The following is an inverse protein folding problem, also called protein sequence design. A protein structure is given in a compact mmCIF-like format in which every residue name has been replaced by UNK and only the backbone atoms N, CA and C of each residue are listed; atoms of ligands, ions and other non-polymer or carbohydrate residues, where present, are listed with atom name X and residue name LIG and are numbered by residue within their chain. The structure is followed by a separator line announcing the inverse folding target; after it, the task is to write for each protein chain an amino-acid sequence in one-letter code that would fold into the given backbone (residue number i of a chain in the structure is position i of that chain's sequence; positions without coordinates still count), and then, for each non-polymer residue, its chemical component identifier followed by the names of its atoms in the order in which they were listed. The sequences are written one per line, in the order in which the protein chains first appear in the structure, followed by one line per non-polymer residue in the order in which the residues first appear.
data_IF_064492900302
#
_entry.id   IF_064492900302
#
_cell.length_a   1.000
_cell.length_b   1.000
_cell.length_c   1.000
_cell.angle_alpha   90.00
_cell.angle_beta   90.00
_cell.angle_gamma   90.00
#
_symmetry.space_group_name_H-M   'P 1'
#
loop_
_entity.id
_entity.type
_entity.pdbx_description
1 polymer ?
#
# COMPACT_ATOMS: atom_id res chain seq x y z
N UNK A 1 14.83 -6.26 -10.24
CA UNK A 1 14.27 -7.07 -9.46
C UNK A 1 12.89 -7.66 -10.08
N UNK A 2 12.50 -9.17 -10.17
CA UNK A 2 11.19 -9.34 -10.56
C UNK A 2 9.79 -8.57 -10.79
N UNK A 3 9.39 -8.03 -9.24
CA UNK A 3 8.68 -7.47 -8.57
C UNK A 3 9.04 -6.09 -9.37
N UNK A 4 10.15 -5.23 -9.36
CA UNK A 4 10.34 -4.14 -10.15
C UNK A 4 9.82 -4.18 -11.10
N UNK A 5 9.88 -4.89 -12.23
CA UNK A 5 9.53 -4.57 -13.81
C UNK A 5 7.79 -4.89 -13.47
N UNK A 6 7.02 -5.79 -12.79
CA UNK A 6 5.28 -5.76 -12.63
C UNK A 6 5.26 -4.28 -12.43
N UNK A 7 5.74 -3.85 -10.83
CA UNK A 7 5.79 -2.38 -10.72
C UNK A 7 5.64 -1.17 -11.77
N UNK A 8 6.40 -1.36 -12.09
CA UNK A 8 7.02 -0.53 -13.54
C UNK A 8 6.22 -0.66 -14.67
N UNK A 9 5.65 -1.90 -14.65
CA UNK A 9 4.72 -1.94 -16.21
C UNK A 9 3.37 -1.52 -15.94
N UNK A 10 2.79 -2.20 -14.36
CA UNK A 10 1.81 -1.53 -13.70
C UNK A 10 1.33 -0.08 -13.63
N UNK A 11 2.63 0.87 -13.34
CA UNK A 11 2.29 2.61 -13.16
C UNK A 11 2.57 2.81 -14.22
N UNK A 12 2.88 2.46 -15.55
CA UNK A 12 3.38 2.60 -16.39
C UNK A 12 4.61 3.56 -16.85
N UNK A 13 5.74 3.80 -15.64
CA UNK A 13 6.59 4.74 -15.57
C UNK A 13 7.88 3.86 -14.51
N UNK A 14 8.90 3.84 -14.74
CA UNK A 14 9.93 3.42 -14.31
C UNK A 14 10.31 3.87 -12.72
N UNK A 15 10.53 2.32 -11.76
CA UNK A 15 10.51 2.46 -10.56
C UNK A 15 11.81 1.78 -10.71
N UNK A 16 12.59 2.49 -9.61
CA UNK A 16 13.85 1.63 -8.55
C UNK A 16 13.03 0.98 -7.27
N UNK A 17 13.36 -0.36 -7.13
CA UNK A 17 12.70 -0.68 -6.17
C UNK A 17 14.17 -2.11 -5.63
N UNK A 18 14.42 -1.30 -4.68
CA UNK A 18 15.33 -1.95 -3.30
C UNK A 18 14.58 -3.03 -1.98
N UNK A 19 14.35 -4.54 -2.09
CA UNK A 19 13.98 -4.95 -1.20
C UNK A 19 15.05 -5.40 -0.20
N UNK A 20 14.58 -5.47 1.09
CA UNK A 20 15.53 -5.60 1.96
C UNK A 20 14.84 -6.79 3.12
N UNK A 21 15.19 -8.07 3.53
CA UNK A 21 15.15 -8.81 4.28
C UNK A 21 15.50 -8.03 5.78
N UNK A 22 14.62 -8.56 6.86
CA UNK A 22 14.83 -8.15 8.34
C UNK A 22 14.52 -9.14 9.29
N UNK A 23 14.80 -9.59 10.18
CA UNK A 23 14.15 -10.69 11.02
C UNK A 23 13.23 -10.72 11.57
N UNK A 24 11.92 -10.59 11.09
CA UNK A 24 10.69 -10.44 11.39
C UNK A 24 9.73 -11.35 11.02
N UNK A 25 9.11 -12.43 11.61
CA UNK A 25 7.96 -13.32 10.89
C UNK A 25 7.35 -13.05 10.03
N UNK A 26 6.27 -11.96 9.88
CA UNK A 26 5.44 -11.25 8.83
C UNK A 26 5.30 -10.07 8.42
N UNK A 27 4.85 -9.23 7.56
CA UNK A 27 4.31 -8.49 7.24
C UNK A 27 5.34 -7.44 6.39
N UNK A 28 5.38 -6.74 5.36
CA UNK A 28 6.12 -6.08 4.46
C UNK A 28 5.67 -4.11 5.00
N UNK A 29 6.87 -3.72 4.86
CA UNK A 29 6.86 -1.94 4.66
C UNK A 29 7.21 -1.85 3.71
N UNK A 30 6.33 -0.73 2.86
CA UNK A 30 6.92 0.13 1.65
C UNK A 30 7.08 1.24 1.85
N UNK A 31 8.05 1.87 1.89
CA UNK A 31 8.66 3.53 1.70
C UNK A 31 8.98 3.72 0.23
N UNK A 32 7.99 5.01 0.32
CA UNK A 32 8.16 5.02 -1.58
C UNK A 32 8.25 6.51 -1.44
N UNK A 33 9.30 7.22 -2.75
CA UNK A 33 9.21 8.17 -2.33
C UNK A 33 9.26 8.53 -3.48
N UNK A 34 8.43 9.84 -3.94
CA UNK A 34 8.10 10.49 -5.56
C UNK A 34 8.35 11.80 -5.39
N UNK A 35 8.39 12.06 -6.34
CA UNK A 35 8.16 13.61 -6.84
C UNK A 35 6.60 14.17 -7.50
N UNK A 36 6.48 15.14 -6.80
CA UNK A 36 5.11 15.71 -7.39
C UNK A 36 5.18 16.87 -8.70
N UNK A 37 4.16 16.92 -9.55
CA UNK A 37 4.38 17.55 -10.70
C UNK A 37 3.61 18.88 -10.40
N UNK A 38 3.51 18.93 -8.97
CA UNK A 38 2.74 20.39 -8.46
C UNK A 38 3.24 20.00 -7.34
N UNK A 39 3.31 21.23 -6.45
CA UNK A 39 3.24 21.32 -4.72
C UNK A 39 2.11 21.01 -4.61
N UNK A 40 1.75 20.03 -3.35
CA UNK A 40 0.84 19.87 -2.03
C UNK A 40 0.69 19.44 -0.69
N UNK A 41 0.10 19.89 -0.79
CA UNK A 41 -0.26 19.63 0.97
C UNK A 41 -0.18 18.58 1.76
N UNK A 42 -0.06 18.05 2.68
CA UNK A 42 0.05 16.69 3.40
C UNK A 42 -1.79 16.15 3.50
N UNK A 43 -2.98 17.11 3.79
CA UNK A 43 -3.93 16.89 3.81
C UNK A 43 -4.81 16.63 2.60
N UNK A 44 -3.91 17.24 1.09
CA UNK A 44 -4.27 17.22 -0.10
C UNK A 44 -4.05 15.46 -0.65
N UNK A 45 -2.70 15.48 0.04
CA UNK A 45 -2.35 14.33 -0.36
C UNK A 45 -3.13 12.80 0.12
N UNK A 46 -3.16 13.18 1.21
CA UNK A 46 -4.39 12.01 2.58
C UNK A 46 -5.80 12.38 1.77
N UNK A 47 -6.12 13.05 1.07
CA UNK A 47 -7.57 13.58 0.87
C UNK A 47 -7.42 12.77 -0.32
N UNK A 48 -6.24 12.61 -1.49
CA UNK A 48 -6.44 11.77 -2.52
C UNK A 48 -6.51 10.10 -2.48
N UNK A 49 -6.04 9.87 -1.38
CA UNK A 49 -5.67 8.48 -0.91
C UNK A 49 -6.98 7.92 -0.36
N UNK A 50 -7.92 8.73 0.49
CA UNK A 50 -9.07 8.47 1.06
C UNK A 50 -10.06 8.33 0.48
N UNK A 51 -10.10 9.47 -0.83
CA UNK A 51 -11.20 9.21 -1.58
C UNK A 51 -10.72 8.14 -2.96
N UNK A 52 -9.57 7.98 -3.11
CA UNK A 52 -9.14 6.76 -4.06
C UNK A 52 -9.58 5.26 -3.56
N UNK A 53 -9.45 5.31 -2.39
CA UNK A 53 -9.93 3.63 -1.53
C UNK A 53 -10.80 4.02 -1.09
N UNK A 54 -12.24 5.05 -0.79
CA UNK A 54 -13.57 5.25 0.26
C UNK A 54 -14.08 3.61 0.07
N UNK A 55 -13.84 2.97 -1.00
CA UNK A 55 -14.92 1.52 -1.23
C UNK A 55 -14.20 0.96 -1.09
N UNK A 56 -13.03 0.81 -0.42
CA UNK A 56 -12.45 -0.46 -0.34
C UNK A 56 -11.90 -0.59 0.82
N UNK A 57 -12.77 -1.52 1.62
CA UNK A 57 -12.94 -2.11 2.89
C UNK A 57 -11.89 -2.63 3.29
N UNK A 58 -10.79 -3.24 2.81
CA UNK A 58 -9.41 -3.44 3.23
C UNK A 58 -8.17 -2.67 3.31
N UNK A 59 -8.39 -1.39 2.87
CA UNK A 59 -7.57 -0.20 2.59
C UNK A 59 -8.12 0.42 3.97
N UNK A 60 -6.62 1.10 4.87
CA UNK A 60 -7.01 2.03 5.96
C UNK A 60 -6.14 3.06 5.97
N UNK A 61 -6.19 4.04 5.40
CA UNK A 61 -5.28 5.19 5.41
C UNK A 61 -4.99 5.93 6.99
N UNK A 62 -4.20 5.77 7.43
CA UNK A 62 -3.63 6.82 8.57
C UNK A 62 -2.83 7.80 8.16
N UNK A 63 -3.06 8.26 9.93
CA UNK A 63 -2.33 10.06 9.72
C UNK A 63 -0.86 9.48 10.27
N UNK A 64 -0.38 8.65 10.77
CA UNK A 64 1.26 8.61 11.25
C UNK A 64 1.69 7.40 10.04
N UNK A 65 2.94 7.18 10.15
CA UNK A 65 3.25 6.12 9.49
C UNK A 65 3.12 4.23 10.10
N UNK A 66 2.30 3.29 8.97
CA UNK A 66 2.26 2.17 9.94
C UNK A 66 3.54 1.23 9.94
N UNK A 67 3.19 0.54 11.20
CA UNK A 67 4.22 -0.27 12.17
C UNK A 67 3.64 -1.78 11.35
N UNK A 68 4.70 -2.34 10.73
CA UNK A 68 5.39 -3.74 10.27
C UNK A 68 4.67 -5.01 11.35
N UNK A 69 4.82 -4.24 13.02
CA UNK A 69 4.26 -5.58 13.50
C UNK A 69 3.17 -5.52 13.62
N UNK A 70 2.32 -4.20 13.76
CA UNK A 70 1.12 -4.35 13.64
C UNK A 70 0.10 -4.51 12.69
N UNK A 71 0.36 -4.71 11.32
CA UNK A 71 -0.33 -5.31 10.27
C UNK A 71 0.03 -6.80 10.04
N UNK A 72 0.73 -7.35 10.92
CA UNK A 72 0.93 -9.12 10.58
C UNK A 72 -0.22 -9.56 11.25
N UNK A 73 -1.15 -10.86 10.70
CA UNK A 73 -2.14 -10.86 11.02
C UNK A 73 -3.58 -10.77 10.65
N UNK A 74 -3.35 -9.10 9.68
CA UNK A 74 -4.41 -8.29 9.49
C UNK A 74 -4.48 -8.94 7.50
N UNK A 75 -5.92 -8.75 6.99
CA UNK A 75 -5.87 -9.17 5.74
C UNK A 75 -5.93 -7.69 4.98
N UNK A 76 -5.75 -6.36 5.57
CA UNK A 76 -5.55 -5.35 4.85
C UNK A 76 -4.24 -4.89 4.49
N UNK A 77 -4.38 -3.10 3.79
CA UNK A 77 -2.92 -2.72 3.81
C UNK A 77 -3.42 -1.32 4.93
N UNK A 78 -2.44 -0.65 5.67
CA UNK A 78 -2.41 0.36 6.13
C UNK A 78 -1.62 1.11 5.22
N UNK A 79 -2.03 2.71 4.94
CA UNK A 79 -1.25 3.65 4.45
C UNK A 79 -1.18 4.94 5.12
N UNK A 80 0.28 5.33 5.39
CA UNK A 80 0.00 6.64 6.08
C UNK A 80 1.55 7.53 5.77
N UNK A 81 2.32 7.91 6.87
CA UNK A 81 2.70 8.61 7.11
C UNK A 81 3.18 9.52 6.13
N UNK A 82 2.40 10.47 5.72
CA UNK A 82 2.77 11.41 4.28
C UNK A 82 3.47 12.16 4.67
N UNK A 83 5.23 12.27 4.74
CA UNK A 83 5.77 13.38 4.98
C UNK A 83 6.23 14.60 3.25
N UNK A 84 6.53 15.75 3.85
CA UNK A 84 7.10 16.37 2.84
C UNK A 84 8.07 17.03 2.65
N UNK A 85 9.03 17.05 1.96
CA UNK A 85 10.02 17.92 1.66
C UNK A 85 9.99 19.33 1.62
N UNK A 86 11.36 20.16 2.09
CA UNK A 86 10.26 21.72 1.95
C UNK A 86 9.96 22.08 0.60
N UNK A 87 9.23 22.58 0.14
CA UNK A 87 9.02 23.10 -0.88
C UNK A 87 7.72 22.39 -1.63
N UNK A 88 7.18 21.60 -0.73
CA UNK A 88 6.24 20.43 -1.21
C UNK A 88 6.05 19.93 -2.27
N UNK A 89 6.95 19.43 -3.09
CA UNK A 89 7.27 18.90 -4.35
C UNK A 89 7.91 17.34 -4.35
N UNK A 90 8.21 16.83 -3.27
CA UNK A 90 8.77 15.67 -3.02
C UNK A 90 7.99 15.01 -1.65
N UNK A 91 7.40 14.13 -1.46
CA UNK A 91 6.74 12.82 -0.91
C UNK A 91 7.17 11.87 -0.27
N UNK A 92 7.28 11.23 0.92
CA UNK A 92 7.21 10.04 1.49
C UNK A 92 6.12 9.08 1.72
N UNK A 93 5.52 8.13 1.13
CA UNK A 93 4.45 7.35 1.92
C UNK A 93 5.08 6.50 1.91
N UNK A 94 4.01 5.51 3.25
CA UNK A 94 4.81 4.41 4.11
C UNK A 94 3.28 3.06 4.15
N UNK A 95 3.47 2.56 3.41
CA UNK A 95 2.30 1.49 3.46
C UNK A 95 2.83 0.15 4.05
N UNK A 96 1.71 -0.69 4.56
CA UNK A 96 2.54 -2.03 5.19
C UNK A 96 0.95 -3.33 4.83
N UNK A 97 1.53 -3.92 4.90
CA UNK A 97 0.44 -5.06 4.50
C UNK A 97 1.29 -6.60 5.29
N UNK A 98 0.69 -7.35 5.36
CA UNK A 98 0.44 -8.75 5.87
C UNK A 98 1.09 -9.86 4.27
N UNK A 99 2.41 -10.32 4.36
CA UNK A 99 2.90 -10.86 3.24
C UNK A 99 2.42 -12.27 2.85
N UNK A 100 1.87 -12.60 3.83
CA UNK A 100 0.77 -14.06 3.94
C UNK A 100 -0.41 -14.38 3.38
N UNK A 101 -1.20 -13.26 4.17
CA UNK A 101 -2.26 -12.66 4.30
C UNK A 101 -2.59 -11.81 2.49
N UNK A 102 -2.37 -9.90 2.69
CA UNK A 102 -3.06 -9.28 1.46
C UNK A 102 -1.82 -9.64 0.53
N UNK A 103 -0.58 -9.94 0.59
CA UNK A 103 0.35 -9.98 -0.37
C UNK A 103 0.14 -11.79 -0.71
N UNK A 104 -0.62 -12.21 -0.36
CA UNK A 104 -0.85 -13.57 -1.12
C UNK A 104 -2.52 -14.14 -1.30
N UNK A 105 -2.43 -14.71 0.01
CA UNK A 105 -3.88 -15.42 0.21
C UNK A 105 -5.03 -14.38 0.18
N UNK A 106 -5.08 -13.60 0.57
CA UNK A 106 -6.19 -12.52 0.64
C UNK A 106 -6.49 -12.23 -0.60
N UNK A 107 -5.79 -11.74 -1.32
CA UNK A 107 -5.78 -10.98 -2.47
C UNK A 107 -6.41 -12.50 -3.34
N UNK A 108 -5.81 -12.88 -3.63
CA UNK A 108 -5.76 -14.71 -4.25
C UNK A 108 -7.69 -14.81 -3.87
N UNK A 109 -8.11 -15.35 -2.71
CA UNK A 109 -9.45 -15.35 -2.33
C UNK A 109 -10.70 -14.31 -3.18
N UNK A 110 -9.88 -12.73 -2.29
CA UNK A 110 -10.36 -11.50 -3.72
C UNK A 110 -10.67 -11.57 -5.11
N UNK A 111 -9.88 -12.16 -5.43
CA UNK A 111 -9.57 -12.31 -6.95
C UNK A 111 -11.32 -13.65 -7.71
N UNK A 112 -10.45 -14.56 -6.74
CA UNK A 112 -11.97 -15.57 -6.80
C UNK A 112 -13.07 -15.69 -6.47
N UNK A 113 -13.49 -14.88 -5.39
CA UNK A 113 -14.85 -14.18 -4.86
C UNK A 113 -15.24 -13.34 -5.94
N UNK A 114 -14.34 -12.58 -6.72
CA UNK A 114 -14.74 -11.60 -8.03
C UNK A 114 -15.26 -12.16 -9.56
N UNK A 115 -13.97 -13.25 -9.17
CA UNK A 115 -14.62 -14.24 -10.94
C UNK A 115 -15.59 -15.24 -10.73
N UNK A 116 -15.89 -15.91 -9.56
CA UNK A 116 -17.40 -16.47 -9.35
C UNK A 116 -18.45 -15.62 -9.22
N UNK A 117 -18.51 -14.53 -9.21
CA UNK A 117 -19.66 -13.36 -8.75
C UNK A 117 -19.51 -13.42 -7.70
N UNK A 118 -19.35 -13.66 -6.25
CA UNK A 118 -19.94 -13.55 -5.55
C UNK A 118 -19.25 -12.07 -4.60
N UNK A 119 -19.40 -11.95 -2.94
CA UNK A 119 -19.25 -10.24 -2.48
C UNK A 119 -17.36 -11.02 -2.56
N UNK A 120 -16.70 -9.42 -2.37
CA UNK A 120 -15.21 -9.86 -2.91
C UNK A 120 -14.60 -10.31 -1.16
N UNK A 121 -15.61 -10.21 -0.39
CA UNK A 121 -15.11 -10.09 1.49
C UNK A 121 -15.13 -11.73 1.77
N UNK A 122 -16.06 -12.02 0.70
CA UNK A 122 -16.48 -13.66 1.09
C UNK A 122 -15.40 -14.44 1.46
N UNK A 123 -15.32 -15.30 2.72
CA UNK A 123 -14.23 -15.87 3.69
C UNK A 123 -12.66 -15.46 3.38
N UNK A 124 -13.38 -14.13 3.65
CA UNK A 124 -12.50 -13.10 4.39
C UNK A 124 -12.57 -12.41 5.72
N UNK A 125 -12.01 -12.73 6.90
CA UNK A 125 -12.26 -12.44 8.02
C UNK A 125 -11.04 -12.04 8.68
#
# INVERSE_FOLDING_TARGET
HMHEREVSAQLGVPVEFMPHVAPHFRGITMTVNMWLQQPLTREQIQARYAQRYVDEPLIEIVDEAPWVSRIAGKHGVQIGGVTLAPGNKRVVVVATLDNLLKGAATQAMQNLNLALGWGELTAIG
#
